data_IF_073966771398
#
_entry.id   IF_073966771398
#
_cell.length_a   1.000
_cell.length_b   1.000
_cell.length_c   1.000
_cell.angle_alpha   90.00
_cell.angle_beta   90.00
_cell.angle_gamma   90.00
#
_symmetry.space_group_name_H-M   'P 1'
#
loop_
_entity.id
_entity.type
_entity.pdbx_description
1 polymer ?
#
# COMPACT_ATOMS: atom_id res chain seq x y z
N UNK A 1 -32.86 30.09 -11.21
CA UNK A 1 -33.27 28.21 -11.38
C UNK A 1 -32.36 27.44 -10.05
N UNK A 2 -33.13 27.20 -9.22
CA UNK A 2 -32.08 26.05 -8.08
C UNK A 2 -31.58 24.99 -8.81
N UNK A 3 -30.29 25.01 -8.54
CA UNK A 3 -29.77 23.92 -9.43
C UNK A 3 -30.58 22.66 -8.54
N UNK A 4 -30.68 22.65 -7.06
CA UNK A 4 -30.73 21.44 -6.20
C UNK A 4 -32.36 21.58 -5.93
N UNK A 5 -33.32 20.62 -6.15
CA UNK A 5 -35.03 20.52 -5.64
C UNK A 5 -34.60 20.72 -4.46
N UNK A 6 -35.63 21.94 -3.88
CA UNK A 6 -36.55 21.94 -2.89
C UNK A 6 -36.50 20.20 -1.40
N UNK A 7 -36.70 19.25 -1.42
CA UNK A 7 -36.65 18.51 -1.41
C UNK A 7 -35.51 17.54 -1.10
N UNK A 8 -34.29 17.36 -1.96
CA UNK A 8 -33.13 17.06 -1.89
C UNK A 8 -31.90 17.97 -1.00
N UNK A 9 -32.30 19.17 -1.39
CA UNK A 9 -31.70 20.23 -0.03
C UNK A 9 -32.33 20.10 1.59
N UNK A 10 -33.49 19.50 1.62
CA UNK A 10 -33.78 19.40 2.71
C UNK A 10 -33.37 18.39 3.40
N UNK A 11 -32.95 17.31 2.49
CA UNK A 11 -32.73 15.84 2.71
C UNK A 11 -31.17 15.76 2.92
N UNK A 12 -30.27 16.68 2.44
CA UNK A 12 -28.87 16.72 2.73
C UNK A 12 -28.42 17.22 3.99
N UNK A 13 -27.23 16.35 4.56
CA UNK A 13 -26.46 16.92 5.58
C UNK A 13 -26.33 18.44 6.05
N UNK A 14 -26.14 18.64 6.94
CA UNK A 14 -25.68 20.08 7.24
C UNK A 14 -23.98 20.49 6.97
N UNK A 15 -23.14 19.34 7.16
CA UNK A 15 -22.17 19.41 6.55
C UNK A 15 -22.06 20.27 4.68
N UNK A 16 -22.33 19.17 4.32
CA UNK A 16 -22.74 19.37 2.56
C UNK A 16 -23.39 20.47 2.22
N UNK A 17 -24.56 20.70 3.28
CA UNK A 17 -25.54 22.04 2.91
C UNK A 17 -24.73 23.46 3.51
N UNK A 18 -23.58 23.25 4.53
CA UNK A 18 -22.66 24.83 4.15
C UNK A 18 -21.92 24.92 3.61
N UNK A 19 -21.19 23.67 2.89
CA UNK A 19 -20.33 23.60 1.83
C UNK A 19 -21.01 24.21 0.82
N UNK A 20 -21.97 23.54 0.20
CA UNK A 20 -22.43 24.33 -1.19
C UNK A 20 -23.06 25.36 -0.78
N UNK A 21 -23.58 26.45 0.28
CA UNK A 21 -23.60 27.77 0.96
C UNK A 21 -22.04 28.77 0.29
N UNK A 22 -21.35 28.31 1.38
CA UNK A 22 -19.85 28.68 1.23
C UNK A 22 -18.73 28.74 0.25
N UNK A 23 -19.26 27.49 -1.05
CA UNK A 23 -18.84 27.72 -1.75
C UNK A 23 -19.76 27.02 -3.60
N UNK A 24 -20.45 28.25 -3.54
CA UNK A 24 -21.69 27.79 -4.97
C UNK A 24 -21.07 27.09 -5.84
N UNK A 25 -21.82 26.38 -6.34
CA UNK A 25 -21.24 25.85 -7.93
C UNK A 25 -21.68 26.67 -8.55
N UNK A 26 -20.88 27.30 -9.84
CA UNK A 26 -20.77 27.86 -11.06
C UNK A 26 -22.14 28.06 -11.60
N UNK A 27 -22.29 26.45 -12.18
CA UNK A 27 -23.36 26.11 -13.25
C UNK A 27 -23.87 25.17 -12.24
N UNK A 28 -25.03 24.34 -12.92
CA UNK A 28 -26.33 23.80 -12.40
C UNK A 28 -25.44 22.15 -12.96
N UNK A 29 -24.44 22.25 -13.90
CA UNK A 29 -23.53 21.13 -13.91
C UNK A 29 -22.17 20.96 -13.64
N UNK A 30 -21.59 22.18 -12.84
CA UNK A 30 -20.06 21.74 -12.62
C UNK A 30 -19.90 22.67 -11.93
N UNK A 31 -18.86 22.62 -10.82
CA UNK A 31 -18.38 23.54 -10.36
C UNK A 31 -17.35 25.31 -9.95
N UNK A 32 -16.74 25.15 -11.21
CA UNK A 32 -15.62 25.96 -11.96
C UNK A 32 -15.23 25.33 -12.74
N UNK A 33 -15.31 25.74 -13.98
CA UNK A 33 -14.37 26.20 -14.92
C UNK A 33 -13.55 26.86 -14.76
N UNK A 34 -13.28 28.28 -13.96
CA UNK A 34 -12.34 29.02 -14.18
C UNK A 34 -11.06 28.66 -13.11
N UNK A 35 -9.83 28.82 -13.98
CA UNK A 35 -8.41 29.04 -13.03
C UNK A 35 -8.22 29.55 -12.09
N UNK A 36 -9.21 30.80 -12.06
CA UNK A 36 -8.99 31.46 -11.04
C UNK A 36 -9.57 30.86 -9.58
N UNK A 37 -10.61 30.18 -9.68
CA UNK A 37 -11.11 29.92 -8.81
C UNK A 37 -10.38 29.09 -7.88
N UNK A 38 -10.17 29.21 -6.70
CA UNK A 38 -9.21 27.92 -5.38
C UNK A 38 -10.04 27.07 -5.11
N UNK A 39 -9.67 26.03 -5.20
CA UNK A 39 -10.58 24.93 -4.80
C UNK A 39 -10.57 25.04 -3.32
N UNK A 40 -11.15 24.58 -2.32
CA UNK A 40 -10.95 24.28 -0.99
C UNK A 40 -10.78 22.46 -0.78
N UNK A 41 -10.78 21.69 -1.64
CA UNK A 41 -9.86 20.57 -1.39
C UNK A 41 -8.73 20.65 -1.28
N UNK A 42 -8.16 21.16 -2.22
CA UNK A 42 -6.43 21.21 -2.71
C UNK A 42 -5.96 22.29 -1.60
N UNK A 43 -4.59 21.51 -1.39
CA UNK A 43 -3.51 22.41 -0.48
C UNK A 43 -3.62 23.55 -1.40
N UNK A 44 -3.32 24.90 -1.54
CA UNK A 44 -2.54 26.14 -2.24
C UNK A 44 -1.41 26.66 -1.86
N UNK A 45 -0.77 27.07 -2.38
CA UNK A 45 0.64 27.47 -2.26
C UNK A 45 0.26 29.00 -2.46
N UNK A 46 0.71 29.59 -1.51
CA UNK A 46 1.02 30.93 -0.94
C UNK A 46 1.70 31.99 -1.75
N UNK A 47 1.57 33.20 -2.65
CA UNK A 47 1.93 33.41 -3.76
C UNK A 47 3.36 34.64 -3.05
N UNK A 48 2.94 35.08 -2.17
CA UNK A 48 4.08 35.46 -1.00
C UNK A 48 5.37 35.32 -0.39
N UNK A 49 4.87 33.80 -0.15
CA UNK A 49 5.97 33.30 0.89
C UNK A 49 6.33 31.92 0.61
N UNK A 50 5.79 31.34 -0.06
CA UNK A 50 5.80 30.11 -0.96
C UNK A 50 5.24 28.78 -0.74
N UNK A 51 4.69 29.70 0.41
CA UNK A 51 4.28 28.05 1.86
C UNK A 51 3.00 27.17 1.24
N UNK A 52 2.90 26.23 1.38
CA UNK A 52 2.29 25.53 1.19
C UNK A 52 1.05 25.50 2.51
N UNK A 53 -0.44 26.04 1.92
CA UNK A 53 -1.39 25.97 3.09
C UNK A 53 -2.17 24.78 2.79
N UNK A 54 -2.51 24.15 3.88
CA UNK A 54 -3.45 23.24 4.15
C UNK A 54 -4.67 23.67 3.58
N UNK A 55 -5.31 22.93 2.42
CA UNK A 55 -6.85 22.95 2.10
C UNK A 55 -7.96 22.93 3.25
N UNK A 56 -8.91 24.00 2.97
CA UNK A 56 -9.80 24.69 3.76
C UNK A 56 -10.58 23.57 4.36
N UNK A 57 -10.93 22.48 3.76
CA UNK A 57 -11.20 21.03 4.35
C UNK A 57 -10.23 20.20 4.22
N UNK A 58 -10.45 19.26 5.51
CA UNK A 58 -9.39 18.13 5.81
C UNK A 58 -9.66 16.80 4.90
N UNK A 59 -8.80 15.96 4.90
CA UNK A 59 -9.16 15.03 3.89
C UNK A 59 -10.57 14.01 4.80
N UNK A 60 -10.34 14.13 5.67
CA UNK A 60 -11.65 13.53 6.57
C UNK A 60 -12.90 14.07 5.97
N UNK A 61 -13.40 15.56 6.38
CA UNK A 61 -14.33 16.43 6.14
C UNK A 61 -14.56 16.52 4.66
N UNK A 62 -13.58 16.36 3.38
CA UNK A 62 -13.85 16.32 2.18
C UNK A 62 -14.56 14.59 1.66
N UNK A 63 -13.96 13.41 2.09
CA UNK A 63 -14.71 12.47 1.97
C UNK A 63 -16.05 12.48 3.10
N UNK A 64 -16.31 12.92 4.05
CA UNK A 64 -17.80 13.39 4.39
C UNK A 64 -18.66 14.13 3.41
N UNK A 65 -18.16 15.13 2.55
CA UNK A 65 -18.83 15.49 2.25
C UNK A 65 -19.05 14.87 0.62
N UNK A 66 -18.37 14.05 0.22
CA UNK A 66 -18.34 13.10 -1.03
C UNK A 66 -19.06 11.86 -1.03
N UNK A 67 -19.07 11.67 -0.01
CA UNK A 67 -20.04 10.33 0.72
C UNK A 67 -21.89 10.90 0.27
N UNK A 68 -21.80 11.71 1.28
CA UNK A 68 -22.94 12.23 0.92
C UNK A 68 -23.32 12.88 -0.54
N UNK A 69 -22.89 14.00 -1.19
CA UNK A 69 -22.71 14.02 -2.68
C UNK A 69 -22.92 13.16 -3.44
N UNK A 70 -22.13 12.16 -3.71
CA UNK A 70 -22.70 10.51 -4.50
C UNK A 70 -23.63 9.95 -3.94
N UNK A 71 -24.03 9.64 -2.63
CA UNK A 71 -25.06 9.36 -2.58
C UNK A 71 -26.67 10.22 -3.01
N UNK A 72 -26.34 11.18 -2.67
CA UNK A 72 -27.72 12.28 -3.61
C UNK A 72 -27.41 12.72 -5.30
N UNK A 73 -26.72 12.22 -5.60
CA UNK A 73 -25.85 12.27 -7.24
C UNK A 73 -25.24 13.19 -7.46
N UNK A 74 -24.47 14.39 -6.30
CA UNK A 74 -24.49 15.80 -6.47
C UNK A 74 -23.01 15.92 -6.98
N UNK A 75 -22.11 14.88 -6.97
CA UNK A 75 -20.55 14.96 -7.27
C UNK A 75 -20.49 15.83 -8.24
N UNK A 76 -21.13 16.16 -9.33
CA UNK A 76 -20.79 17.22 -10.69
C UNK A 76 -20.62 18.40 -10.01
N UNK A 77 -21.35 19.02 -8.80
CA UNK A 77 -21.84 20.40 -8.08
C UNK A 77 -19.99 20.41 -7.59
N UNK A 78 -19.29 19.64 -6.93
CA UNK A 78 -18.44 19.38 -6.17
C UNK A 78 -16.92 19.98 -6.58
N UNK A 79 -15.89 20.66 -6.31
CA UNK A 79 -14.70 20.69 -6.57
C UNK A 79 -14.17 18.99 -7.18
N UNK A 80 -12.61 19.55 -7.89
CA UNK A 80 -12.29 18.26 -8.20
C UNK A 80 -11.33 17.32 -6.61
N UNK A 81 -11.75 16.06 -6.48
CA UNK A 81 -11.32 15.39 -5.19
C UNK A 81 -9.45 15.47 -5.87
N UNK A 82 -8.73 15.06 -4.50
CA UNK A 82 -8.08 14.78 -4.44
C UNK A 82 -7.90 13.66 -5.39
N UNK A 83 -6.32 13.16 -6.09
CA UNK A 83 -6.45 12.11 -6.52
C UNK A 83 -5.94 10.63 -6.01
N UNK A 84 -6.03 10.62 -4.80
CA UNK A 84 -6.19 9.46 -3.66
C UNK A 84 -7.46 8.93 -3.49
N UNK A 85 -8.33 8.84 -3.80
CA UNK A 85 -9.94 8.54 -3.80
C UNK A 85 -10.33 8.17 -4.73
N UNK A 86 -10.09 7.94 -5.59
CA UNK A 86 -10.30 7.13 -7.12
C UNK A 86 -10.00 5.98 -7.19
N UNK A 87 -10.59 4.73 -7.44
CA UNK A 87 -10.47 3.65 -7.45
C UNK A 87 -9.75 3.24 -8.62
N UNK A 88 -9.70 3.84 -9.79
CA UNK A 88 -8.87 3.95 -11.16
C UNK A 88 -7.25 3.58 -10.82
N UNK A 89 -6.85 5.03 -9.89
CA UNK A 89 -5.87 5.31 -9.82
C UNK A 89 -4.57 4.43 -8.89
N UNK A 90 -5.63 3.44 -8.02
CA UNK A 90 -5.02 2.09 -7.00
C UNK A 90 -4.04 1.42 -7.86
N UNK A 91 -2.48 2.01 -7.81
CA UNK A 91 -1.69 0.73 -8.20
C UNK A 91 -1.89 -0.79 -7.20
N UNK A 92 -1.87 -1.58 -7.44
CA UNK A 92 -1.64 -2.94 -7.19
C UNK A 92 -0.04 -2.86 -6.03
N UNK A 93 -0.87 -3.24 -4.51
CA UNK A 93 0.83 -3.38 -3.77
C UNK A 93 1.62 -4.36 -4.09
N UNK A 94 2.51 -3.87 -3.80
CA UNK A 94 4.30 -4.58 -3.80
C UNK A 94 4.08 -5.98 -3.98
N UNK A 95 3.75 -5.93 -2.03
CA UNK A 95 3.43 -7.51 -1.63
C UNK A 95 2.76 -8.54 -1.72
N UNK A 96 1.20 -8.07 -3.03
CA UNK A 96 0.52 -8.84 -3.63
C UNK A 96 1.28 -9.09 -4.83
N UNK A 97 1.79 -8.43 -5.75
CA UNK A 97 2.74 -8.53 -7.00
C UNK A 97 3.49 -9.93 -6.43
N UNK A 98 4.91 -9.26 -5.67
CA UNK A 98 5.69 -9.80 -5.60
C UNK A 98 5.85 -10.13 -3.91
N UNK A 99 5.32 -10.94 -3.28
CA UNK A 99 5.37 -11.61 -2.21
C UNK A 99 6.74 -11.82 -1.81
N UNK A 100 7.03 -11.34 -0.29
CA UNK A 100 8.72 -11.86 -0.23
C UNK A 100 8.86 -13.32 0.34
N UNK A 101 7.66 -13.93 0.56
CA UNK A 101 8.49 -15.24 1.40
C UNK A 101 8.94 -15.19 2.56
N UNK A 102 8.71 -16.51 3.23
CA UNK A 102 9.41 -16.73 5.02
C UNK A 102 10.76 -16.94 4.28
N UNK A 103 11.66 -16.33 5.44
CA UNK A 103 13.30 -16.53 5.44
C UNK A 103 13.14 -18.14 5.40
N UNK A 104 12.41 -18.82 6.02
CA UNK A 104 12.70 -20.81 5.24
C UNK A 104 12.56 -21.12 4.32
N UNK A 105 11.73 -20.59 3.56
CA UNK A 105 11.60 -20.82 2.16
C UNK A 105 12.63 -20.26 1.20
N UNK A 106 13.23 -19.02 1.50
CA UNK A 106 14.13 -18.43 0.67
C UNK A 106 15.69 -18.88 0.65
N UNK A 107 15.82 -19.45 1.98
CA UNK A 107 16.83 -20.38 2.40
C UNK A 107 16.28 -21.73 2.39
N UNK A 108 15.43 -22.56 1.71
CA UNK A 108 15.19 -23.74 1.39
C UNK A 108 16.37 -24.37 0.66
N UNK A 109 17.22 -23.78 -0.35
CA UNK A 109 17.44 -24.81 -1.50
C UNK A 109 19.15 -24.55 -0.73
N UNK A 110 19.36 -23.56 0.08
CA UNK A 110 20.91 -23.43 0.44
C UNK A 110 20.89 -24.13 1.56
N UNK A 111 19.68 -24.80 2.29
CA UNK A 111 19.35 -25.70 3.53
C UNK A 111 19.99 -26.70 2.81
N UNK A 112 19.02 -27.24 2.39
CA UNK A 112 19.35 -28.66 1.23
C UNK A 112 20.80 -29.00 1.11
N UNK A 113 21.23 -28.05 0.08
CA UNK A 113 22.38 -28.52 -0.35
C UNK A 113 23.65 -28.14 0.69
N UNK A 114 23.32 -27.65 1.95
CA UNK A 114 23.97 -27.87 3.22
C UNK A 114 24.05 -29.43 3.76
N UNK A 115 22.83 -29.43 3.48
CA UNK A 115 22.34 -31.05 4.11
C UNK A 115 23.20 -31.83 3.28
N UNK A 116 22.63 -31.96 1.83
CA UNK A 116 23.88 -32.56 0.93
C UNK A 116 24.71 -32.97 0.74
N UNK A 117 25.82 -32.13 1.19
CA UNK A 117 27.26 -31.80 1.22
C UNK A 117 28.24 -32.43 2.70
N UNK A 118 27.17 -32.31 3.93
CA UNK A 118 27.56 -32.74 5.07
C UNK A 118 27.25 -34.05 5.36
N UNK A 119 26.43 -34.61 4.41
CA UNK A 119 25.63 -36.43 3.93
C UNK A 119 26.93 -36.94 3.46
N UNK A 120 27.60 -36.56 2.48
CA UNK A 120 28.37 -37.25 1.86
C UNK A 120 29.90 -37.10 2.10
N UNK A 121 29.99 -35.97 2.80
CA UNK A 121 31.65 -35.88 3.76
C UNK A 121 31.38 -36.69 5.05
N UNK A 122 29.97 -37.20 5.30
CA UNK A 122 29.92 -38.13 6.61
C UNK A 122 29.88 -39.58 5.98
N UNK A 123 29.83 -39.75 4.64
CA UNK A 123 29.68 -41.02 4.05
C UNK A 123 31.30 -41.33 3.85
N UNK A 124 32.35 -40.26 3.39
CA UNK A 124 33.83 -40.50 3.43
C UNK A 124 34.61 -40.71 4.29
N UNK A 125 33.94 -40.04 5.45
CA UNK A 125 34.33 -40.38 6.71
C UNK A 125 34.19 -41.70 7.10
N UNK A 126 32.99 -42.19 7.22
CA UNK A 126 32.83 -43.63 7.88
C UNK A 126 33.32 -44.46 7.15
N UNK A 127 33.35 -44.36 5.73
CA UNK A 127 34.55 -45.09 4.97
C UNK A 127 35.76 -45.33 5.38
N UNK A 128 36.25 -44.50 5.19
CA UNK A 128 37.74 -44.00 5.86
C UNK A 128 38.19 -44.46 7.60
N UNK A 129 37.28 -44.15 8.17
CA UNK A 129 36.96 -44.74 9.62
C UNK A 129 37.38 -46.62 9.56
N UNK A 130 36.17 -47.19 8.63
CA UNK A 130 36.16 -48.57 8.57
C UNK A 130 37.30 -49.49 8.11
N UNK A 131 38.10 -48.54 6.65
CA UNK A 131 39.49 -48.90 6.37
C UNK A 131 40.66 -48.63 7.31
N UNK A 132 40.54 -47.80 8.12
CA UNK A 132 41.62 -47.61 9.16
C UNK A 132 41.38 -48.10 10.55
N UNK A 133 40.19 -48.51 10.75
CA UNK A 133 39.93 -49.58 12.03
C UNK A 133 40.00 -51.43 11.20
N UNK A 134 39.93 -51.87 10.17
CA UNK A 134 40.06 -52.63 9.50
C UNK A 134 41.43 -53.11 9.27
N UNK A 135 42.51 -51.72 9.22
CA UNK A 135 43.84 -51.92 8.90
C UNK A 135 44.82 -52.44 10.48
N UNK A 136 44.27 -51.31 11.30
CA UNK A 136 44.30 -51.86 13.06
C UNK A 136 44.24 -53.23 13.27
N UNK A 137 43.04 -53.67 12.99
CA UNK A 137 42.54 -55.16 13.12
C UNK A 137 43.36 -55.90 12.73
N UNK A 138 44.07 -55.53 11.26
CA UNK A 138 44.64 -56.84 10.72
C UNK A 138 46.42 -56.80 11.07
N UNK A 139 46.75 -56.08 11.77
CA UNK A 139 48.20 -55.73 12.60
C UNK A 139 48.18 -57.58 13.45
N UNK A 140 49.02 -58.03 13.69
CA UNK A 140 49.40 -59.37 14.49
C UNK A 140 50.08 -58.21 15.55
N UNK A 141 49.76 -58.39 16.65
CA UNK A 141 50.53 -58.07 18.05
C UNK A 141 51.99 -58.53 17.62
N UNK A 142 52.72 -57.32 18.10
CA UNK A 142 54.21 -57.81 18.11
C UNK A 142 54.82 -58.77 19.05
N UNK A 143 55.77 -59.48 18.54
CA UNK A 143 56.13 -60.28 19.42
C UNK A 143 57.01 -59.87 20.71
N UNK A 144 56.73 -60.44 22.00
CA UNK A 144 57.09 -60.04 22.72
C UNK A 144 58.47 -59.95 23.24
N UNK A 145 59.51 -59.07 23.46
CA UNK A 145 60.75 -58.74 23.69
C UNK A 145 61.66 -60.04 24.56
#
# INVERSE_FOLDING_TARGET
MSVISKEVWNSISLPLKKFLQKFPPENAQTWSTKSDRINPFLPTRNPINGVLRDPHYSNRRQADIFKEAKYHKLEHLLPQEMTWNKDSSRHILKGVLFPKGRIAERRRDEILQTKQKKFAESIEKTDNFKKSRQKRNAQPDAPPL
#
